data_IF_138709543835
#
_entry.id   IF_138709543835
#
_cell.length_a   1.000
_cell.length_b   1.000
_cell.length_c   1.000
_cell.angle_alpha   90.00
_cell.angle_beta   90.00
_cell.angle_gamma   90.00
#
_symmetry.space_group_name_H-M   'P 1'
#
loop_
_entity.id
_entity.type
_entity.pdbx_description
1 polymer ?
#
# COMPACT_ATOMS: atom_id res chain seq x y z
N UNK A 1 -30.59 -13.73 12.29
CA UNK A 1 -30.51 -14.17 10.97
C UNK A 1 -29.71 -12.85 11.04
N UNK A 2 -28.22 -12.57 10.94
CA UNK A 2 -27.63 -11.19 10.36
C UNK A 2 -28.53 -10.79 8.97
N UNK A 3 -28.52 -9.66 8.94
CA UNK A 3 -29.35 -8.81 7.99
C UNK A 3 -28.53 -8.48 6.99
N UNK A 4 -28.34 -9.44 5.87
CA UNK A 4 -27.64 -8.88 4.01
C UNK A 4 -28.48 -7.94 3.68
N UNK A 5 -27.85 -6.94 3.59
CA UNK A 5 -28.33 -5.62 2.74
C UNK A 5 -27.43 -5.54 1.13
N UNK A 6 -28.34 -5.55 -0.19
CA UNK A 6 -27.41 -5.71 -1.19
C UNK A 6 -27.72 -4.47 -2.23
N UNK A 7 -26.64 -3.51 -2.78
CA UNK A 7 -26.46 -2.72 -3.52
C UNK A 7 -26.22 -3.47 -4.33
N UNK A 8 -27.57 -2.74 -5.59
CA UNK A 8 -27.97 -3.30 -6.82
C UNK A 8 -26.96 -1.97 -7.55
N UNK A 9 -25.94 -2.65 -8.41
CA UNK A 9 -25.20 -2.04 -9.22
C UNK A 9 -25.72 -1.00 -10.43
N UNK A 10 -27.07 -1.89 -10.54
CA UNK A 10 -27.78 -1.59 -12.10
C UNK A 10 -28.53 0.05 -11.40
N UNK A 11 -28.58 0.59 -10.20
CA UNK A 11 -29.14 1.71 -9.50
C UNK A 11 -28.05 2.53 -9.21
N UNK A 12 -26.90 2.55 -9.30
CA UNK A 12 -25.66 3.22 -9.20
C UNK A 12 -25.32 4.53 -10.40
N UNK A 13 -25.49 5.77 -10.30
CA UNK A 13 -25.64 6.52 -11.56
C UNK A 13 -23.98 6.95 -11.19
N UNK A 14 -23.08 7.12 -12.78
CA UNK A 14 -21.75 7.88 -12.02
C UNK A 14 -22.10 9.19 -11.82
N UNK A 15 -21.87 9.83 -10.63
CA UNK A 15 -21.97 10.99 -10.14
C UNK A 15 -20.75 12.32 -10.02
N UNK A 16 -19.91 11.41 -10.10
CA UNK A 16 -18.52 12.08 -10.07
C UNK A 16 -17.66 12.18 -11.18
N UNK A 17 -17.53 13.50 -11.60
CA UNK A 17 -16.53 14.17 -12.88
C UNK A 17 -15.42 13.97 -12.30
N UNK A 18 -14.90 14.65 -10.88
CA UNK A 18 -13.42 15.14 -10.46
C UNK A 18 -12.71 13.56 -10.13
N UNK A 19 -11.63 13.72 -10.27
CA UNK A 19 -10.65 12.29 -9.92
C UNK A 19 -10.62 12.85 -7.91
N UNK A 20 -9.63 12.07 -7.65
CA UNK A 20 -9.11 12.42 -6.44
C UNK A 20 -8.80 13.40 -6.15
N UNK A 21 -8.86 14.35 -4.91
CA UNK A 21 -8.47 15.53 -4.29
C UNK A 21 -7.73 15.45 -3.27
N UNK A 22 -6.88 16.64 -2.69
CA UNK A 22 -6.44 16.88 -1.68
C UNK A 22 -5.42 15.96 -0.92
N UNK A 23 -5.08 14.99 -1.88
CA UNK A 23 -4.09 14.01 -2.02
C UNK A 23 -3.00 14.22 -1.09
N UNK A 24 -2.44 13.80 0.37
CA UNK A 24 -1.46 14.04 1.25
C UNK A 24 -0.62 13.06 1.24
N UNK A 25 0.40 12.77 1.72
CA UNK A 25 1.16 12.09 2.37
C UNK A 25 1.12 12.31 4.13
N UNK A 26 0.49 11.09 4.48
CA UNK A 26 0.46 11.31 6.34
C UNK A 26 1.44 10.40 7.25
N UNK A 27 1.94 9.14 5.85
CA UNK A 27 2.76 8.18 7.15
C UNK A 27 3.35 7.45 5.94
N UNK A 28 4.93 7.07 6.30
CA UNK A 28 5.88 5.85 5.69
C UNK A 28 6.03 4.99 6.53
N UNK A 29 6.29 3.32 6.22
CA UNK A 29 6.92 3.31 7.06
C UNK A 29 7.67 1.92 6.21
N UNK A 30 8.36 0.86 6.57
CA UNK A 30 9.16 -0.29 6.26
C UNK A 30 8.64 -1.33 7.51
N UNK A 31 8.34 -2.78 7.06
CA UNK A 31 8.80 -4.38 7.19
C UNK A 31 10.09 -3.85 7.15
N UNK A 32 10.92 -4.75 8.27
CA UNK A 32 11.85 -4.68 8.65
C UNK A 32 12.68 -6.18 8.12
N UNK A 33 13.49 -6.49 7.33
CA UNK A 33 14.34 -7.66 7.04
C UNK A 33 14.46 -8.53 8.29
N UNK A 34 14.11 -8.05 9.50
CA UNK A 34 14.44 -8.79 11.06
C UNK A 34 13.25 -9.15 11.27
N UNK A 35 12.03 -8.81 10.55
CA UNK A 35 10.47 -8.64 11.10
C UNK A 35 9.83 -10.17 11.17
N UNK A 36 9.35 -10.82 12.23
CA UNK A 36 8.65 -12.08 12.06
C UNK A 36 7.04 -11.61 12.74
N UNK A 37 6.53 -13.16 12.42
CA UNK A 37 4.78 -13.04 13.51
C UNK A 37 4.97 -12.66 14.80
N UNK A 38 5.71 -13.19 15.47
CA UNK A 38 6.05 -13.05 16.99
C UNK A 38 6.67 -11.45 17.43
N UNK A 39 7.65 -11.35 16.83
CA UNK A 39 8.14 -9.95 16.78
C UNK A 39 7.84 -9.24 15.68
N UNK A 40 6.77 -8.23 15.34
CA UNK A 40 6.88 -7.70 14.12
C UNK A 40 7.17 -6.55 14.14
N UNK A 41 8.13 -5.85 13.28
CA UNK A 41 9.27 -4.59 13.54
C UNK A 41 9.12 -3.67 12.00
N UNK A 42 8.21 -2.61 12.76
CA UNK A 42 8.29 -1.29 12.01
C UNK A 42 9.44 -0.17 11.58
N UNK A 43 9.59 0.31 10.71
CA UNK A 43 10.72 1.67 10.58
C UNK A 43 9.78 2.54 10.47
N UNK A 44 10.00 3.68 11.12
CA UNK A 44 8.50 5.01 11.11
C UNK A 44 9.45 6.11 10.99
N UNK A 45 9.60 7.04 10.17
CA UNK A 45 9.01 7.02 8.76
C UNK A 45 10.21 5.94 8.05
N UNK A 46 9.51 5.39 6.99
CA UNK A 46 9.86 4.69 6.02
C UNK A 46 10.66 4.93 4.97
N UNK A 47 11.85 4.35 4.53
CA UNK A 47 12.74 4.26 3.62
C UNK A 47 12.32 3.75 2.21
N UNK A 48 11.98 3.98 0.92
CA UNK A 48 11.75 3.44 0.14
C UNK A 48 12.81 3.05 -0.88
N UNK A 49 12.44 1.93 -1.93
CA UNK A 49 13.47 1.66 -2.77
C UNK A 49 14.13 2.96 -3.99
N UNK A 50 14.84 2.80 -4.26
CA UNK A 50 15.21 3.66 -5.30
C UNK A 50 15.32 3.39 -6.55
N UNK A 51 15.05 3.99 -7.58
CA UNK A 51 15.35 3.48 -9.52
C UNK A 51 16.45 3.36 -9.49
N UNK A 52 17.19 2.49 -10.41
CA UNK A 52 18.30 2.70 -10.99
C UNK A 52 18.72 2.90 -11.93
N UNK A 53 19.15 4.23 -12.25
CA UNK A 53 19.43 4.79 -13.76
C UNK A 53 20.42 3.34 -14.85
N UNK A 54 19.40 2.89 -15.01
CA UNK A 54 19.91 1.76 -16.45
C UNK A 54 19.31 2.01 -17.28
N UNK A 55 20.60 2.03 -18.44
CA UNK A 55 20.16 2.10 -19.68
C UNK A 55 19.98 1.05 -20.77
N UNK A 56 20.12 -0.15 -20.28
CA UNK A 56 19.79 -1.38 -21.26
C UNK A 56 18.56 -2.50 -20.28
N UNK A 57 18.02 -2.71 -21.37
CA UNK A 57 16.42 -3.77 -20.80
C UNK A 57 17.48 -4.55 -19.95
N UNK A 58 17.46 -5.27 -19.21
CA UNK A 58 17.61 -6.14 -17.60
C UNK A 58 16.71 -7.45 -18.43
N UNK A 59 17.85 -8.80 -18.39
CA UNK A 59 17.52 -9.92 -18.26
C UNK A 59 16.70 -10.35 -17.23
N UNK A 60 15.20 -10.87 -17.35
CA UNK A 60 14.71 -11.27 -16.25
C UNK A 60 14.59 -12.58 -15.91
N UNK A 61 14.94 -12.95 -14.86
CA UNK A 61 14.50 -14.59 -14.75
C UNK A 61 13.35 -14.31 -14.08
N UNK A 62 12.55 -16.30 -13.87
CA UNK A 62 11.27 -16.20 -13.89
C UNK A 62 11.13 -16.16 -12.36
N UNK A 63 10.43 -15.71 -11.12
CA UNK A 63 9.86 -15.76 -9.99
C UNK A 63 9.90 -17.16 -9.13
N UNK A 64 10.74 -17.66 -8.58
CA UNK A 64 10.30 -18.62 -7.63
C UNK A 64 10.18 -18.52 -6.20
N UNK A 65 9.31 -19.50 -6.20
CA UNK A 65 9.11 -19.66 -4.62
C UNK A 65 7.14 -18.86 -4.29
N UNK A 66 7.43 -18.68 -3.02
CA UNK A 66 6.22 -17.68 -2.43
C UNK A 66 6.75 -16.16 -1.82
N UNK A 67 6.18 -15.73 -1.94
CA UNK A 67 6.12 -14.17 -1.73
C UNK A 67 4.84 -13.65 -0.92
N UNK A 68 4.62 -12.52 -0.17
CA UNK A 68 3.51 -12.22 0.41
C UNK A 68 2.91 -11.22 -0.74
N UNK A 69 1.48 -11.38 -0.82
CA UNK A 69 0.83 -10.79 -1.10
C UNK A 69 -0.46 -9.72 -0.29
N UNK A 70 0.32 -10.17 0.95
CA UNK A 70 -0.44 -9.30 1.91
C UNK A 70 0.29 -9.32 2.72
N UNK A 71 1.81 -8.36 3.28
CA UNK A 71 3.10 -8.46 4.12
C UNK A 71 1.98 -8.44 5.29
N UNK A 72 1.02 -7.03 5.57
CA UNK A 72 0.18 -6.64 6.61
C UNK A 72 0.15 -7.85 7.15
N UNK A 73 -1.05 -8.49 6.46
CA UNK A 73 -1.73 -9.51 7.30
C UNK A 73 -0.68 -10.46 7.80
N UNK A 74 0.51 -10.85 7.26
CA UNK A 74 1.07 -11.75 7.31
C UNK A 74 1.59 -11.61 8.81
N UNK A 75 2.62 -10.44 9.36
CA UNK A 75 2.97 -10.11 9.99
C UNK A 75 1.83 -9.58 11.35
N UNK A 76 0.39 -8.85 11.20
CA UNK A 76 -0.32 -8.78 12.30
C UNK A 76 -1.59 -9.05 11.93
N UNK A 77 -1.64 -11.12 11.80
CA UNK A 77 -2.84 -11.42 11.34
C UNK A 77 -4.32 -10.83 11.81
N UNK A 78 -3.88 -10.67 13.60
CA UNK A 78 -5.12 -10.08 14.18
C UNK A 78 -5.78 -8.80 13.74
N UNK A 79 -4.72 -7.92 13.48
CA UNK A 79 -4.62 -6.55 13.40
C UNK A 79 -4.18 -6.11 12.52
N UNK A 80 -4.20 -6.55 10.86
CA UNK A 80 -4.07 -6.06 9.59
C UNK A 80 -3.32 -4.47 9.40
N UNK A 81 -4.61 -3.81 9.83
CA UNK A 81 -4.58 -1.90 9.94
C UNK A 81 -3.82 -1.18 10.75
N UNK A 82 -3.21 -2.30 11.91
CA UNK A 82 -2.62 -1.25 13.25
C UNK A 82 -1.63 -0.87 12.62
N UNK A 83 -0.34 -1.19 11.93
CA UNK A 83 0.59 -0.92 11.35
C UNK A 83 0.55 0.91 10.66
N UNK A 84 -0.64 1.17 9.67
CA UNK A 84 -1.28 2.01 9.28
C UNK A 84 -1.49 3.03 10.87
N UNK A 85 -1.96 3.07 11.55
CA UNK A 85 -2.33 3.54 12.51
C UNK A 85 -1.10 4.04 13.09
N UNK A 86 0.08 3.25 13.30
CA UNK A 86 1.02 3.25 14.38
C UNK A 86 1.89 4.35 13.59
N UNK A 87 2.09 4.03 12.02
CA UNK A 87 2.59 4.81 11.81
C UNK A 87 2.16 6.45 11.25
N UNK A 88 0.86 6.74 11.12
CA UNK A 88 0.58 7.99 11.43
C UNK A 88 0.26 8.51 12.68
N UNK A 89 0.57 7.88 13.44
CA UNK A 89 0.71 8.38 14.98
C UNK A 89 1.93 8.94 15.10
N UNK A 90 3.16 8.26 14.81
CA UNK A 90 4.38 9.27 14.61
C UNK A 90 5.21 9.98 13.24
N UNK A 91 4.08 9.98 12.27
CA UNK A 91 4.53 11.09 11.28
C UNK A 91 3.86 12.46 11.42
N UNK A 92 2.65 11.94 11.81
CA UNK A 92 1.52 13.23 11.88
C UNK A 92 0.40 12.68 13.06
N UNK A 93 1.62 13.41 14.27
CA UNK A 93 0.88 12.86 15.56
C UNK A 93 -0.19 13.69 15.81
N UNK A 94 -0.79 14.67 15.00
CA UNK A 94 -1.93 15.46 15.35
C UNK A 94 -3.05 15.34 14.10
N UNK A 95 -2.85 14.37 13.46
CA UNK A 95 -3.80 13.95 12.43
C UNK A 95 -5.59 13.94 13.07
N UNK A 96 -6.35 14.28 12.44
CA UNK A 96 -7.90 14.51 12.62
C UNK A 96 -8.25 13.27 11.84
N UNK A 97 -8.50 12.13 12.89
CA UNK A 97 -9.21 10.96 12.48
C UNK A 97 -10.55 11.14 12.51
N UNK A 98 -10.67 12.62 13.30
CA UNK A 98 -12.61 12.58 13.67
C UNK A 98 -13.34 13.13 11.79
N UNK A 99 -12.20 13.62 11.12
CA UNK A 99 -12.97 14.02 9.67
C UNK A 99 -12.43 12.69 8.88
N UNK A 100 -11.75 11.38 9.01
CA UNK A 100 -11.87 10.60 8.16
C UNK A 100 -12.90 9.50 8.24
N UNK A 101 -13.80 9.13 6.65
CA UNK A 101 -14.65 8.55 6.74
C UNK A 101 -14.51 7.04 6.40
N UNK A 102 -13.25 6.79 5.80
CA UNK A 102 -12.76 5.33 5.37
C UNK A 102 -11.17 4.76 5.84
N UNK A 103 -10.77 4.11 6.30
CA UNK A 103 -9.57 3.92 6.23
C UNK A 103 -9.22 2.45 5.61
N UNK A 104 -8.64 2.32 4.32
CA UNK A 104 -8.40 0.90 3.56
C UNK A 104 -6.96 0.86 3.15
N UNK A 105 -6.90 -0.35 2.32
CA UNK A 105 -5.56 -0.49 1.43
C UNK A 105 -6.12 -0.13 -0.07
N UNK A 106 -5.36 -0.02 -0.79
CA UNK A 106 -5.18 0.36 -2.39
C UNK A 106 -5.75 -1.14 -2.90
N UNK A 107 -5.75 -2.08 -2.22
CA UNK A 107 -6.09 -3.59 -2.52
C UNK A 107 -7.28 -3.80 -2.89
N UNK A 108 -8.10 -3.08 -1.29
CA UNK A 108 -9.65 -3.11 -1.21
C UNK A 108 -10.44 -1.88 -2.55
N UNK A 109 -9.85 -0.72 -2.57
CA UNK A 109 -10.40 0.16 -4.15
C UNK A 109 -9.98 -0.41 -4.95
N UNK A 110 -9.21 -1.41 -5.32
CA UNK A 110 -8.72 -2.33 -6.56
C UNK A 110 -9.93 -3.35 -6.47
N UNK A 111 -10.07 -4.01 -5.80
CA UNK A 111 -11.56 -4.96 -5.38
C UNK A 111 -12.72 -4.43 -6.02
N UNK A 112 -13.06 -2.96 -5.57
CA UNK A 112 -14.42 -2.37 -5.86
C UNK A 112 -14.40 -2.04 -6.99
N UNK A 113 -13.41 -1.14 -7.30
CA UNK A 113 -13.33 -0.47 -8.88
C UNK A 113 -14.12 -1.79 -9.94
N UNK A 114 -13.12 -3.09 -9.69
CA UNK A 114 -13.22 -4.16 -10.60
C UNK A 114 -14.48 -4.73 -10.22
N UNK A 115 -15.76 -4.70 -9.00
CA UNK A 115 -16.53 -4.71 -9.30
C UNK A 115 -17.68 -3.95 -9.96
N UNK A 116 -17.75 -2.70 -10.11
CA UNK A 116 -17.97 -1.86 -10.64
C UNK A 116 -18.03 -1.70 -12.24
N UNK A 117 -16.34 -1.85 -12.44
CA UNK A 117 -15.90 -1.62 -14.20
C UNK A 117 -15.47 -3.51 -14.38
N UNK A 118 -16.19 -4.33 -14.68
CA UNK A 118 -15.41 -5.94 -15.05
C UNK A 118 -14.95 -6.19 -15.90
N UNK A 119 -15.07 -5.23 -16.81
CA UNK A 119 -14.94 -4.58 -18.35
C UNK A 119 -13.16 -4.45 -18.26
N UNK A 120 -12.65 -3.92 -16.86
CA UNK A 120 -11.30 -3.11 -16.83
C UNK A 120 -10.65 -4.04 -16.62
N UNK A 121 -10.73 -5.37 -16.04
CA UNK A 121 -9.62 -6.45 -15.60
C UNK A 121 -10.11 -7.62 -16.62
N UNK A 122 -9.08 -7.85 -17.41
CA UNK A 122 -9.54 -9.66 -17.72
C UNK A 122 -9.57 -10.91 -16.74
N UNK A 123 -8.82 -10.47 -15.71
CA UNK A 123 -8.49 -11.40 -14.50
C UNK A 123 -9.88 -11.78 -14.07
N UNK A 124 -10.62 -13.39 -14.13
CA UNK A 124 -11.69 -13.87 -13.90
C UNK A 124 -12.28 -13.54 -13.14
N UNK A 125 -13.40 -13.61 -13.24
CA UNK A 125 -14.82 -13.43 -11.82
C UNK A 125 -14.45 -14.06 -10.53
N UNK A 126 -13.30 -13.71 -10.14
CA UNK A 126 -13.29 -13.46 -8.56
C UNK A 126 -13.86 -12.51 -7.68
N UNK A 127 -14.92 -13.17 -6.95
CA UNK A 127 -15.94 -12.87 -5.80
C UNK A 127 -14.59 -12.38 -5.12
N UNK A 128 -14.50 -11.33 -4.09
CA UNK A 128 -13.98 -10.84 -3.68
C UNK A 128 -14.74 -10.58 -2.08
N UNK A 129 -14.04 -10.34 -0.92
CA UNK A 129 -14.50 -10.03 0.21
C UNK A 129 -13.44 -8.79 0.90
N UNK A 130 -14.19 -8.21 1.38
CA UNK A 130 -13.45 -7.41 2.49
C UNK A 130 -14.25 -7.00 3.77
N UNK A 131 -13.41 -6.95 5.07
CA UNK A 131 -14.15 -7.48 6.09
C UNK A 131 -13.90 -5.26 6.95
N UNK A 132 -15.42 -5.52 7.62
CA UNK A 132 -15.65 -3.93 7.78
C UNK A 132 -15.65 -3.64 9.23
N UNK A 133 -14.88 -2.88 10.02
CA UNK A 133 -15.03 -2.81 11.11
C UNK A 133 -15.54 -0.66 11.00
N UNK A 134 -16.90 -0.85 12.14
CA UNK A 134 -17.63 0.25 12.47
C UNK A 134 -16.65 1.56 13.35
N UNK A 135 -15.62 2.06 13.52
CA UNK A 135 -14.94 3.58 14.73
C UNK A 135 -15.84 4.47 14.82
N UNK A 136 -17.04 4.47 15.66
CA UNK A 136 -17.40 5.76 15.59
C UNK A 136 -18.13 6.12 14.00
N UNK A 137 -18.27 7.19 13.94
CA UNK A 137 -18.09 7.54 11.57
C UNK A 137 -17.39 6.80 10.92
N UNK A 138 -16.17 6.28 11.12
CA UNK A 138 -14.91 5.56 10.01
C UNK A 138 -15.58 4.08 10.14
N UNK A 139 -15.20 3.93 8.74
CA UNK A 139 -15.18 2.54 8.25
C UNK A 139 -14.00 1.62 8.31
N UNK A 140 -13.34 1.29 8.85
CA UNK A 140 -11.96 0.05 8.54
C UNK A 140 -12.03 -0.66 7.29
N UNK A 141 -11.66 -0.70 6.39
CA UNK A 141 -11.77 -1.82 5.26
C UNK A 141 -10.46 -2.78 5.52
N UNK A 142 -10.68 -3.96 5.83
CA UNK A 142 -9.64 -4.77 5.85
C UNK A 142 -9.79 -5.78 4.68
N UNK A 143 -7.94 -6.22 4.08
CA UNK A 143 -8.36 -6.96 3.40
C UNK A 143 -8.67 -8.66 3.34
N UNK A 144 -9.30 -9.13 3.13
CA UNK A 144 -9.33 -10.85 3.02
C UNK A 144 -8.70 -11.34 1.89
N UNK A 145 -8.31 -12.48 2.53
CA UNK A 145 -7.93 -13.27 1.21
C UNK A 145 -6.29 -13.86 1.98
N UNK A 146 -5.77 -14.77 1.16
CA UNK A 146 -4.25 -15.17 0.96
C UNK A 146 -3.47 -13.55 1.56
N UNK A 147 -2.33 -14.08 2.77
CA UNK A 147 -1.43 -13.26 2.84
C UNK A 147 -0.27 -13.53 1.90
N UNK A 148 0.19 -15.09 1.49
CA UNK A 148 0.94 -15.35 0.94
C UNK A 148 0.75 -16.09 -0.70
N UNK A 149 1.26 -15.75 -1.89
CA UNK A 149 1.03 -16.90 -2.76
C UNK A 149 2.28 -17.01 -3.59
N UNK A 150 1.97 -18.42 -4.24
CA UNK A 150 2.90 -18.70 -5.57
C UNK A 150 2.85 -17.34 -6.80
N UNK A 151 3.72 -16.41 -6.67
CA UNK A 151 4.37 -15.78 -8.17
C UNK A 151 4.60 -16.49 -9.47
N UNK A 152 4.39 -16.02 -10.38
CA UNK A 152 4.24 -16.58 -11.67
C UNK A 152 4.23 -15.60 -12.48
N UNK A 153 5.95 -15.56 -13.49
CA UNK A 153 6.52 -14.09 -13.78
C UNK A 153 7.76 -13.80 -13.45
N UNK A 154 7.41 -12.61 -13.40
CA UNK A 154 9.33 -11.76 -13.47
C UNK A 154 9.20 -10.40 -12.87
N UNK A 155 7.96 -10.22 -12.35
CA UNK A 155 7.53 -8.81 -11.66
C UNK A 155 8.49 -8.28 -10.37
N UNK A 156 8.97 -9.91 -9.36
CA UNK A 156 9.90 -9.49 -8.67
C UNK A 156 11.63 -8.82 -9.03
N UNK A 157 12.03 -9.84 -10.16
CA UNK A 157 12.90 -9.78 -11.02
C UNK A 157 13.01 -9.24 -11.51
N UNK A 158 12.13 -7.98 -11.88
CA UNK A 158 12.46 -6.77 -12.56
C UNK A 158 12.60 -5.99 -11.42
N UNK A 159 11.28 -5.46 -10.09
CA UNK A 159 11.59 -5.02 -9.47
C UNK A 159 13.32 -4.93 -9.02
N UNK A 160 13.66 -5.84 -8.17
CA UNK A 160 14.97 -6.52 -8.09
C UNK A 160 16.52 -5.85 -8.74
N UNK A 161 16.09 -5.81 -10.10
CA UNK A 161 17.22 -4.86 -11.32
C UNK A 161 16.98 -3.00 -11.67
N UNK A 162 15.73 -3.18 -11.38
CA UNK A 162 15.49 -1.79 -11.80
C UNK A 162 15.33 -0.78 -10.54
N UNK A 163 15.71 -1.28 -9.30
CA UNK A 163 15.75 -0.92 -8.13
C UNK A 163 17.18 -1.32 -7.03
N UNK A 164 17.25 0.21 -6.18
CA UNK A 164 18.20 -0.07 -5.61
C UNK A 164 17.63 -0.25 -3.85
N UNK A 165 17.21 -1.82 -3.66
CA UNK A 165 16.27 -1.94 -2.81
C UNK A 165 16.60 -1.52 -0.94
N UNK A 166 15.69 -1.20 -0.28
CA UNK A 166 15.90 -0.46 0.83
C UNK A 166 15.98 -1.23 1.77
N UNK A 167 17.38 -0.94 2.50
CA UNK A 167 18.28 -1.54 3.68
C UNK A 167 16.95 -2.02 4.89
N UNK A 168 15.54 -1.00 4.75
CA UNK A 168 15.00 -0.99 6.15
C UNK A 168 13.68 -1.87 5.28
N UNK A 169 13.70 -2.83 4.44
CA UNK A 169 13.02 -3.57 3.90
C UNK A 169 11.53 -3.20 3.44
N UNK A 170 10.39 -3.70 3.14
CA UNK A 170 9.39 -3.65 2.31
C UNK A 170 8.72 -2.27 2.53
N UNK A 171 8.25 -1.41 1.54
CA UNK A 171 7.79 0.20 2.05
C UNK A 171 6.81 0.26 1.87
N UNK A 172 6.07 0.87 2.59
CA UNK A 172 4.61 1.35 2.84
C UNK A 172 4.10 2.70 2.69
N UNK A 173 3.62 3.68 1.86
CA UNK A 173 2.78 4.50 2.08
C UNK A 173 1.40 4.54 2.64
N UNK A 174 1.06 6.00 3.37
CA UNK A 174 -0.14 6.16 3.61
C UNK A 174 -0.37 7.62 3.45
N UNK A 175 -1.68 7.71 2.40
CA UNK A 175 -1.74 9.26 2.14
C UNK A 175 -3.58 8.85 2.51
N UNK A 176 -3.85 10.48 2.63
CA UNK A 176 -5.02 11.34 3.24
C UNK A 176 -5.53 11.50 1.54
N UNK A 177 -6.71 11.24 1.46
CA UNK A 177 -7.76 12.04 -0.31
C UNK A 177 -8.92 12.12 0.50
N UNK A 178 -8.96 12.85 -1.03
CA UNK A 178 -10.79 13.07 -0.83
C UNK A 178 -11.52 12.22 -2.20
N UNK A 179 -11.87 11.34 -2.02
CA UNK A 179 -13.00 10.59 -3.40
C UNK A 179 -14.47 11.75 -3.39
N UNK A 180 -14.54 12.70 -4.34
CA UNK A 180 -16.01 13.79 -4.28
C UNK A 180 -15.83 14.14 -2.46
N UNK A 181 -16.66 13.75 -2.03
CA UNK A 181 -17.24 14.24 -0.71
C UNK A 181 -16.62 12.78 0.63
N UNK A 182 -16.45 11.72 0.33
CA UNK A 182 -15.49 10.66 0.96
C UNK A 182 -14.39 10.90 1.30
N UNK A 183 -14.30 10.96 2.59
CA UNK A 183 -12.83 11.47 3.62
C UNK A 183 -12.17 9.52 3.54
N UNK A 184 -10.69 9.26 2.69
CA UNK A 184 -10.09 8.26 2.65
C UNK A 184 -8.73 8.16 3.44
N UNK A 185 -8.07 7.41 4.02
CA UNK A 185 -7.15 7.40 4.17
C UNK A 185 -6.49 6.00 3.45
N UNK A 186 -5.74 5.96 2.48
CA UNK A 186 -5.50 4.89 1.87
C UNK A 186 -3.74 4.29 2.21
N UNK A 187 -3.39 2.94 2.43
CA UNK A 187 -2.34 2.71 3.06
C UNK A 187 -2.04 1.68 1.26
N UNK A 188 -0.95 2.02 0.44
CA UNK A 188 -0.01 1.27 -0.27
C UNK A 188 1.58 0.62 -0.01
N UNK A 189 1.77 -0.10 -0.78
CA UNK A 189 3.15 -0.76 -0.77
C UNK A 189 3.66 0.03 -2.33
N UNK A 190 4.86 0.60 -1.93
CA UNK A 190 5.36 1.18 -3.15
C UNK A 190 6.18 0.49 -3.96
N UNK A 191 6.90 0.62 -5.06
CA UNK A 191 8.44 -0.35 -5.21
C UNK A 191 8.92 0.61 -5.90
N UNK A 192 8.91 2.06 -6.14
CA UNK A 192 10.16 2.70 -6.12
C UNK A 192 9.72 4.29 -6.28
N UNK A 193 10.96 5.03 -5.58
CA UNK A 193 11.10 6.51 -5.79
C UNK A 193 12.14 6.68 -6.50
N UNK A 194 12.39 8.21 -7.58
CA UNK A 194 13.64 8.33 -8.25
C UNK A 194 14.16 8.60 -7.47
N UNK A 195 16.14 8.05 -7.45
CA UNK A 195 17.02 8.21 -6.68
C UNK A 195 17.78 9.49 -7.04
N UNK A 196 17.70 10.94 -8.05
CA UNK A 196 18.25 11.46 -8.25
C UNK A 196 18.27 12.97 -7.14
N UNK A 197 16.82 13.09 -6.98
CA UNK A 197 16.67 14.64 -6.22
C UNK A 197 16.67 13.96 -4.05
N UNK A 198 16.41 12.56 -4.14
CA UNK A 198 16.37 12.44 -2.60
C UNK A 198 17.23 11.54 -2.16
N UNK A 199 17.45 11.96 -0.92
CA UNK A 199 18.29 12.02 0.12
C UNK A 199 17.79 10.68 1.07
N UNK A 200 18.33 9.69 1.33
CA UNK A 200 18.12 8.96 3.03
C UNK A 200 18.89 9.61 4.24
N UNK A 201 17.78 9.49 5.10
CA UNK A 201 18.15 10.18 6.05
C UNK A 201 17.85 8.85 7.14
N UNK A 202 19.36 8.53 7.23
CA UNK A 202 19.79 7.74 8.88
C UNK A 202 19.48 7.91 9.87
N UNK A 203 18.68 7.97 11.10
CA UNK A 203 18.69 8.06 12.23
C UNK A 203 19.31 6.48 13.14
N UNK A 204 20.23 6.57 13.94
CA UNK A 204 20.16 5.68 14.71
C UNK A 204 18.96 6.21 16.06
N UNK A 205 18.76 4.69 16.13
CA UNK A 205 17.35 4.69 16.62
C UNK A 205 17.10 3.20 17.39
N UNK A 206 16.71 2.78 18.91
CA UNK A 206 16.68 1.24 19.16
C UNK A 206 15.02 0.98 18.74
N UNK A 207 15.40 -0.42 18.73
CA UNK A 207 13.67 -1.05 18.75
C UNK A 207 13.15 -0.50 19.77
N UNK A 208 11.77 0.08 19.93
CA UNK A 208 10.55 0.54 21.13
C UNK A 208 9.61 -0.08 21.43
N UNK A 209 9.04 -1.55 21.83
CA UNK A 209 8.00 -1.72 22.14
C UNK A 209 6.89 -1.13 22.48
N UNK A 210 6.04 -1.17 21.74
CA UNK A 210 4.41 -0.19 22.12
C UNK A 210 3.59 -1.25 22.83
N UNK A 211 3.04 -0.56 23.84
CA UNK A 211 2.14 -0.64 24.91
C UNK A 211 1.00 -1.01 24.37
N UNK A 212 0.62 -2.07 24.53
CA UNK A 212 -0.71 -2.89 24.04
C UNK A 212 -0.89 -3.46 22.43
N UNK A 213 0.47 -3.38 21.67
CA UNK A 213 0.86 -4.01 20.37
C UNK A 213 1.98 -5.10 20.75
N UNK A 214 1.98 -5.91 20.09
CA UNK A 214 2.86 -6.71 19.21
C UNK A 214 4.05 -5.86 18.72
N UNK A 215 4.00 -5.13 17.65
CA UNK A 215 4.70 -4.30 16.97
C UNK A 215 5.81 -3.28 17.43
N UNK A 216 7.16 -3.82 17.47
CA UNK A 216 8.42 -3.20 17.84
C UNK A 216 8.42 -2.14 16.38
N UNK A 217 8.95 -0.23 17.22
CA UNK A 217 9.15 0.57 16.28
C UNK A 217 10.23 0.96 16.57
N UNK A 218 11.48 1.15 15.18
CA UNK A 218 12.61 1.46 15.28
C UNK A 218 11.78 3.04 14.55
N UNK A 219 12.50 4.48 15.09
CA UNK A 219 12.48 5.52 14.61
C UNK A 219 13.20 5.61 13.34
N UNK A 220 12.99 5.89 11.96
CA UNK A 220 13.99 6.09 10.73
C UNK A 220 13.87 7.44 10.32
N UNK A 221 15.08 7.88 9.99
CA UNK A 221 14.62 9.50 8.84
C UNK A 221 13.89 9.51 7.66
N UNK A 222 13.69 8.65 6.91
CA UNK A 222 12.98 8.67 6.02
C UNK A 222 13.66 9.47 4.39
N UNK A 223 13.35 10.06 4.04
CA UNK A 223 13.15 10.77 2.82
C UNK A 223 13.48 12.02 3.33
N UNK A 224 14.41 12.86 2.92
CA UNK A 224 13.87 14.05 2.80
C UNK A 224 14.64 15.22 1.49
N UNK A 225 13.64 16.52 1.43
CA UNK A 225 13.69 16.63 0.03
C UNK A 225 13.13 18.38 0.39
N UNK A 226 13.34 19.07 1.08
CA UNK A 226 12.76 20.35 1.75
C UNK A 226 11.18 20.06 2.12
N UNK A 227 10.17 20.74 1.20
CA UNK A 227 8.82 20.25 1.49
C UNK A 227 7.87 19.68 0.35
N UNK A 228 8.78 19.26 -0.55
CA UNK A 228 8.23 18.40 -1.71
C UNK A 228 7.72 16.77 -1.40
N UNK A 229 6.75 16.67 -2.12
CA UNK A 229 6.78 14.92 -1.84
C UNK A 229 7.57 14.27 -2.78
N UNK A 230 7.65 13.33 -2.77
CA UNK A 230 8.45 12.41 -3.62
C UNK A 230 7.66 12.12 -4.92
N UNK A 231 8.03 12.00 -5.79
CA UNK A 231 7.30 11.04 -7.08
C UNK A 231 7.67 9.47 -6.91
N UNK A 232 6.26 8.66 -6.87
CA UNK A 232 6.48 7.49 -6.78
C UNK A 232 6.09 6.72 -8.08
N UNK A 233 6.85 5.53 -7.90
CA UNK A 233 6.72 4.91 -9.48
C UNK A 233 6.14 3.08 -8.41
N UNK A 234 5.18 2.92 -9.86
CA UNK A 234 4.87 1.54 -9.31
C UNK A 234 5.07 0.39 -10.70
N UNK A 235 5.92 -0.55 -10.75
CA UNK A 235 6.60 -1.00 -11.64
C UNK A 235 6.28 -2.30 -11.90
N UNK A 236 5.97 -2.51 -13.34
CA UNK A 236 5.10 -3.72 -13.80
C UNK A 236 5.59 -4.78 -14.71
N UNK A 237 5.01 -5.72 -14.98
CA UNK A 237 5.82 -6.83 -16.34
C UNK A 237 4.11 -7.41 -16.51
N UNK A 238 4.46 -7.06 -18.01
CA UNK A 238 3.76 -7.71 -18.83
C UNK A 238 3.83 -8.34 -20.09
N UNK A 239 3.49 -9.52 -21.17
CA UNK A 239 3.83 -9.85 -22.02
C UNK A 239 3.55 -9.35 -22.77
N UNK A 240 3.96 -8.32 -24.02
CA UNK A 240 3.45 -8.10 -25.31
C UNK A 240 2.54 -8.79 -26.21
N UNK A 241 2.35 -9.89 -25.70
CA UNK A 241 1.50 -10.90 -26.56
C UNK A 241 0.02 -10.26 -25.97
N UNK A 242 -0.57 -9.50 -25.19
CA UNK A 242 -1.51 -8.97 -24.90
C UNK A 242 -1.64 -7.53 -24.50
N UNK A 243 -2.67 -6.90 -25.70
CA UNK A 243 -2.09 -5.33 -25.49
C UNK A 243 -2.73 -4.40 -24.25
N UNK A 244 -2.18 -3.39 -23.99
CA UNK A 244 -2.63 -3.30 -22.37
C UNK A 244 -3.27 -1.45 -23.18
N UNK A 245 -4.09 -1.08 -22.77
CA UNK A 245 -4.56 0.67 -23.31
C UNK A 245 -3.91 0.88 -22.03
N UNK A 246 -3.06 1.97 -21.91
CA UNK A 246 -2.62 2.93 -21.26
C UNK A 246 -4.05 4.27 -20.90
N UNK A 247 -4.64 4.33 -22.40
CA UNK A 247 -5.63 5.30 -21.82
C UNK A 247 -6.70 5.25 -20.47
N UNK A 248 -6.84 4.16 -20.40
CA UNK A 248 -7.42 4.09 -19.31
C UNK A 248 -7.24 3.67 -17.82
N UNK A 249 -5.66 4.32 -17.40
CA UNK A 249 -4.77 3.97 -16.64
C UNK A 249 -4.56 5.33 -15.75
N UNK A 250 -4.95 6.65 -16.32
CA UNK A 250 -4.45 7.54 -16.09
C UNK A 250 -6.02 8.85 -15.95
#
# INVERSE_FOLDING_TARGET
MPSSSTIRLDWVEPTLTDGPSDAKEIATYNWHPSSTIEVPRMVVPGLPPFLVDSRDPPKLEYDQGTFFCDENQYRQKESPTESLFQAVAICTPNFDWQAVDIVTDRNNLRKLMRALQPQWDSFDDQSFQIDLDIVGRTVVLTRVGPAESQVFGCGHSFEDQMTTPSPEGSFRRVVSLNLGRVALVVRSEIDAVDGGTWRSVSRKAEWSPKPGSRIEIKRGGGLKKGSECPEYWELKTKSLKKSFDWAGAY
#
